data_IF_043771259590
#
_entry.id   IF_043771259590
#
_cell.length_a   1.000
_cell.length_b   1.000
_cell.length_c   1.000
_cell.angle_alpha   90.00
_cell.angle_beta   90.00
_cell.angle_gamma   90.00
#
_symmetry.space_group_name_H-M   'P 1'
#
loop_
_entity.id
_entity.type
_entity.pdbx_description
1 polymer ?
#
# COMPACT_ATOMS: atom_id res chain seq x y z
N UNK A 1 -13.64 39.96 -12.64
CA UNK A 1 -13.40 38.55 -13.94
C UNK A 1 -11.80 38.20 -13.32
N UNK A 2 -11.79 37.00 -12.66
CA UNK A 2 -10.26 35.71 -13.11
C UNK A 2 -11.44 34.70 -13.12
N UNK A 3 -11.65 33.99 -14.27
CA UNK A 3 -12.42 32.75 -14.62
C UNK A 3 -10.98 31.76 -14.63
N UNK A 4 -10.97 31.36 -13.16
CA UNK A 4 -10.11 29.85 -13.00
C UNK A 4 -11.05 28.97 -13.93
N UNK A 5 -11.05 28.28 -14.63
CA UNK A 5 -11.45 27.21 -15.30
C UNK A 5 -10.27 26.58 -15.64
N UNK A 6 -9.79 25.64 -14.40
CA UNK A 6 -9.13 24.36 -14.09
C UNK A 6 -9.83 23.06 -14.22
N UNK A 7 -9.58 23.34 -15.90
CA UNK A 7 -9.59 21.51 -16.02
C UNK A 7 -10.04 20.65 -14.98
N UNK A 8 -11.01 20.12 -15.76
CA UNK A 8 -11.71 18.59 -14.78
C UNK A 8 -10.60 17.55 -15.23
N UNK A 9 -10.01 17.55 -14.52
CA UNK A 9 -9.69 16.17 -13.90
C UNK A 9 -10.56 15.41 -13.08
N UNK A 10 -11.65 14.40 -13.84
CA UNK A 10 -12.35 13.83 -13.72
C UNK A 10 -12.24 12.75 -11.89
N UNK A 11 -12.36 13.31 -10.54
CA UNK A 11 -12.38 12.47 -9.62
C UNK A 11 -11.28 11.46 -9.34
N UNK A 12 -10.30 11.24 -9.84
CA UNK A 12 -9.38 10.57 -8.66
C UNK A 12 -8.58 10.95 -8.17
N UNK A 13 -9.26 10.70 -6.32
CA UNK A 13 -8.53 11.21 -5.14
C UNK A 13 -6.97 11.27 -5.58
N UNK A 14 -5.99 12.22 -5.10
CA UNK A 14 -4.62 11.93 -4.82
C UNK A 14 -3.90 11.00 -4.34
N UNK A 15 -4.94 10.41 -3.18
CA UNK A 15 -4.71 9.04 -2.52
C UNK A 15 -4.57 7.64 -3.34
N UNK A 16 -5.79 7.77 -4.26
CA UNK A 16 -5.69 6.44 -4.59
C UNK A 16 -4.88 6.73 -6.22
N UNK A 17 -4.00 7.73 -6.44
CA UNK A 17 -3.21 7.86 -7.59
C UNK A 17 -2.01 7.17 -7.32
N UNK A 18 -1.69 7.61 -5.78
CA UNK A 18 -0.14 7.07 -5.09
C UNK A 18 -0.81 5.49 -4.93
N UNK A 19 -1.52 5.21 -4.30
CA UNK A 19 -1.62 3.49 -4.11
C UNK A 19 -1.82 3.04 -5.44
N UNK A 20 -2.23 3.20 -6.89
CA UNK A 20 -2.16 2.74 -7.60
C UNK A 20 -0.84 2.22 -8.05
N UNK A 21 -0.18 3.77 -8.11
CA UNK A 21 1.26 3.45 -8.22
C UNK A 21 2.14 2.79 -7.73
N UNK A 22 1.82 2.53 -6.67
CA UNK A 22 2.53 1.56 -5.64
C UNK A 22 2.18 -0.02 -6.48
N UNK A 23 0.75 -0.03 -6.13
CA UNK A 23 0.56 -1.64 -6.99
C UNK A 23 1.08 -1.82 -8.12
N UNK A 24 1.26 -0.73 -9.59
CA UNK A 24 2.00 -0.85 -10.11
C UNK A 24 3.08 -1.20 -10.45
N UNK A 25 3.84 -0.68 -9.52
CA UNK A 25 5.81 -0.84 -9.63
C UNK A 25 5.66 -2.68 -8.64
N UNK A 26 5.03 -2.47 -7.79
CA UNK A 26 4.53 -3.83 -7.12
C UNK A 26 4.45 -4.90 -8.75
N UNK A 27 3.45 -4.98 -8.86
CA UNK A 27 3.37 -6.10 -9.97
C UNK A 27 4.78 -6.07 -11.42
N UNK A 28 4.52 -4.74 -11.68
CA UNK A 28 5.91 -4.47 -12.92
C UNK A 28 7.85 -5.19 -12.02
N UNK A 29 7.88 -5.35 -10.80
CA UNK A 29 9.03 -5.67 -10.18
C UNK A 29 8.56 -7.28 -9.74
N UNK A 30 7.28 -8.08 -9.63
CA UNK A 30 7.17 -9.30 -9.26
C UNK A 30 5.87 -9.37 -9.98
N UNK A 31 5.91 -9.75 -11.10
CA UNK A 31 4.93 -9.78 -12.53
C UNK A 31 4.33 -11.66 -12.07
N UNK A 32 4.86 -12.16 -11.49
CA UNK A 32 4.37 -13.70 -11.37
C UNK A 32 3.79 -14.01 -10.06
N UNK A 33 3.28 -13.22 -9.18
CA UNK A 33 3.51 -13.53 -7.51
C UNK A 33 1.80 -12.84 -7.80
N UNK A 34 1.02 -13.25 -6.70
CA UNK A 34 -0.16 -13.13 -6.55
C UNK A 34 -0.19 -11.99 -6.04
N UNK A 35 -1.11 -11.01 -6.17
CA UNK A 35 -1.17 -9.13 -6.00
C UNK A 35 -1.74 -9.60 -4.09
N UNK A 36 -0.99 -9.16 -3.60
CA UNK A 36 -0.89 -9.08 -1.57
C UNK A 36 -1.11 -7.46 -1.42
N UNK A 37 -1.45 -7.64 0.17
CA UNK A 37 -1.74 -5.70 0.34
C UNK A 37 -0.64 -5.19 0.69
N UNK A 38 -0.28 -3.85 0.21
CA UNK A 38 0.88 -2.89 0.35
C UNK A 38 1.69 -3.35 2.23
N UNK A 39 0.80 -4.10 2.85
CA UNK A 39 1.15 -3.82 4.25
C UNK A 39 1.66 -5.21 4.29
N UNK A 40 2.08 -6.16 3.17
CA UNK A 40 2.46 -7.61 3.15
C UNK A 40 3.98 -6.94 2.65
N UNK A 41 4.56 -5.95 2.14
CA UNK A 41 5.30 -5.53 1.76
C UNK A 41 6.22 -5.30 3.01
N UNK A 42 6.02 -4.89 3.93
CA UNK A 42 6.73 -4.82 5.50
C UNK A 42 6.21 -5.87 5.98
N UNK A 43 5.52 -6.65 5.90
CA UNK A 43 5.30 -7.96 6.51
C UNK A 43 4.82 -7.40 7.56
N UNK A 44 3.50 -6.50 7.62
CA UNK A 44 2.55 -6.15 8.61
C UNK A 44 1.23 -7.08 7.97
N UNK A 45 0.63 -7.44 9.06
CA UNK A 45 -0.78 -7.85 8.87
C UNK A 45 -2.01 -6.92 9.45
N UNK A 46 -2.55 -6.48 8.20
CA UNK A 46 -3.47 -5.35 8.27
C UNK A 46 -5.10 -6.03 9.12
N UNK A 47 -4.81 -7.37 9.76
CA UNK A 47 -6.27 -7.77 10.36
C UNK A 47 -5.34 -7.70 11.78
N UNK A 48 -4.59 -7.73 12.25
CA UNK A 48 -4.07 -7.90 13.55
C UNK A 48 -3.98 -5.68 14.13
N UNK A 49 -4.07 -5.69 15.50
CA UNK A 49 -4.01 -4.53 16.37
C UNK A 49 -2.50 -3.85 15.65
N UNK A 50 -2.17 -2.49 15.36
CA UNK A 50 -3.06 -1.52 15.61
C UNK A 50 -3.90 -1.58 14.12
N UNK A 51 -4.47 -2.10 13.53
CA UNK A 51 -4.63 -2.00 11.97
C UNK A 51 -6.14 -2.24 11.83
N UNK A 52 -6.66 -2.96 13.20
CA UNK A 52 -8.30 -3.48 13.12
C UNK A 52 -9.09 -2.23 12.84
N UNK A 53 -10.41 -2.70 11.64
CA UNK A 53 -11.26 -1.92 11.44
C UNK A 53 -11.94 -0.64 12.48
N UNK A 54 -12.24 -0.90 13.68
CA UNK A 54 -12.49 0.09 14.83
C UNK A 54 -11.45 0.95 14.88
N UNK A 55 -9.90 0.89 14.73
CA UNK A 55 -9.07 1.82 15.15
C UNK A 55 -8.95 2.89 14.42
N UNK A 56 -9.24 2.31 12.94
CA UNK A 56 -8.95 3.17 11.29
C UNK A 56 -9.68 4.60 11.46
N UNK A 57 -10.38 4.44 11.85
CA UNK A 57 -11.92 5.39 12.44
C UNK A 57 -11.43 6.19 13.45
N UNK A 58 -10.66 5.96 14.11
CA UNK A 58 -10.70 6.40 15.28
C UNK A 58 -9.64 8.13 14.95
N UNK A 59 -10.09 9.17 15.66
CA UNK A 59 -9.58 10.46 15.67
C UNK A 59 -8.38 10.47 17.02
N UNK A 60 -8.68 9.31 17.72
CA UNK A 60 -7.55 8.97 18.70
C UNK A 60 -5.58 9.03 18.22
N UNK A 61 -5.38 10.24 18.62
CA UNK A 61 -3.87 9.58 18.60
C UNK A 61 -3.05 9.61 18.70
N UNK A 62 -2.97 8.81 20.10
CA UNK A 62 -2.55 7.68 20.37
C UNK A 62 -2.39 6.11 19.55
N UNK A 63 -3.59 6.02 18.87
CA UNK A 63 -3.93 4.76 17.80
C UNK A 63 -2.94 5.29 16.72
N UNK A 64 -3.08 6.29 16.21
CA UNK A 64 -2.10 6.64 15.06
C UNK A 64 -1.18 6.64 15.30
N UNK A 65 -0.58 7.13 16.59
CA UNK A 65 0.97 7.10 16.71
C UNK A 65 1.48 5.40 16.64
N UNK A 66 0.78 4.56 17.47
CA UNK A 66 1.30 3.28 17.38
C UNK A 66 0.98 2.84 15.97
N UNK A 67 0.03 3.18 15.00
CA UNK A 67 -0.08 2.52 13.83
C UNK A 67 1.64 2.94 13.15
N UNK A 68 2.32 4.66 12.68
CA UNK A 68 3.32 4.71 12.83
C UNK A 68 4.46 4.07 13.42
N UNK A 69 4.14 4.12 14.54
CA UNK A 69 5.39 3.16 15.48
C UNK A 69 5.50 1.72 14.65
N UNK A 70 4.36 1.05 14.44
CA UNK A 70 4.37 -0.02 13.53
C UNK A 70 4.55 0.04 12.38
N UNK A 71 4.70 0.50 11.67
CA UNK A 71 4.57 1.03 10.04
C UNK A 71 6.43 0.86 9.67
N UNK A 72 6.68 2.40 10.54
CA UNK A 72 8.50 2.58 11.24
C UNK A 72 8.65 1.22 11.38
N UNK A 73 8.60 0.25 12.41
CA UNK A 73 9.28 -0.86 12.95
C UNK A 73 9.29 -1.41 12.02
N UNK A 74 8.61 -1.78 11.20
CA UNK A 74 8.55 -3.21 9.70
C UNK A 74 9.09 -2.43 8.89
N UNK A 75 9.35 -1.29 8.37
CA UNK A 75 10.03 -0.67 7.33
C UNK A 75 11.40 -1.22 7.75
N UNK A 76 11.88 -0.93 9.58
CA UNK A 76 13.39 -0.65 9.51
C UNK A 76 14.03 -2.02 9.77
N UNK A 77 12.97 -2.66 10.24
CA UNK A 77 13.54 -4.47 10.63
C UNK A 77 13.93 -4.89 9.12
N UNK A 78 13.99 -4.55 8.04
CA UNK A 78 13.62 -5.10 7.00
C UNK A 78 14.23 -4.01 6.02
N UNK A 79 14.64 -2.93 5.78
CA UNK A 79 14.99 -2.32 4.96
C UNK A 79 16.08 -1.47 5.47
N UNK A 80 16.45 -1.07 6.63
CA UNK A 80 17.07 0.12 7.36
C UNK A 80 18.65 -0.16 6.73
N UNK A 81 19.10 -1.24 6.65
CA UNK A 81 20.43 -1.49 6.72
C UNK A 81 20.77 -1.28 4.98
N UNK A 82 19.68 -1.98 3.92
CA UNK A 82 19.92 -1.13 2.94
C UNK A 82 19.85 0.24 2.38
N UNK A 83 19.15 0.52 3.43
CA UNK A 83 18.74 2.43 2.92
C UNK A 83 20.02 2.99 3.71
N UNK A 84 21.12 2.69 4.77
CA UNK A 84 22.10 3.08 5.20
C UNK A 84 22.91 2.75 4.24
N UNK A 85 23.40 1.52 3.42
CA UNK A 85 24.10 1.45 2.63
C UNK A 85 23.86 2.35 1.65
N UNK A 86 22.58 2.42 0.28
CA UNK A 86 22.51 2.94 -0.51
C UNK A 86 22.98 4.75 0.05
N UNK A 87 22.87 5.20 1.11
CA UNK A 87 22.93 6.65 1.77
C UNK A 87 24.63 6.58 1.75
N UNK A 88 25.54 5.74 1.96
CA UNK A 88 26.75 5.34 2.39
C UNK A 88 27.47 5.48 1.28
N UNK A 89 27.05 4.48 0.30
CA UNK A 89 27.55 4.54 -0.96
C UNK A 89 27.03 5.57 -1.83
N UNK A 90 26.57 6.35 -2.16
CA UNK A 90 25.99 7.26 -2.61
C UNK A 90 24.92 6.40 -4.12
N UNK A 91 24.75 5.37 -3.90
CA UNK A 91 24.35 4.89 -5.15
C UNK A 91 23.01 4.60 -4.48
N UNK A 92 22.32 4.54 -6.48
CA UNK A 92 20.91 4.78 -6.30
C UNK A 92 20.09 3.56 -5.00
N UNK A 93 18.94 3.62 -4.72
CA UNK A 93 18.18 3.01 -3.77
C UNK A 93 17.35 1.66 -4.34
N UNK A 94 18.00 0.25 -4.65
CA UNK A 94 17.35 -0.67 -5.20
C UNK A 94 15.69 -0.44 -5.05
N UNK A 95 15.05 -1.42 -5.99
CA UNK A 95 13.90 -0.89 -6.42
C UNK A 95 12.98 -1.33 -5.28
N UNK A 96 13.08 -2.59 -4.52
CA UNK A 96 12.41 -2.96 -3.68
C UNK A 96 12.23 -2.24 -2.35
N UNK A 97 13.41 -1.18 -2.07
CA UNK A 97 13.95 -0.50 -0.71
C UNK A 97 13.17 0.83 -1.07
N UNK A 98 12.71 1.00 -2.52
CA UNK A 98 12.01 1.97 -3.08
C UNK A 98 10.60 2.21 -2.97
N UNK A 99 10.10 0.91 -3.56
CA UNK A 99 8.53 0.74 -3.48
C UNK A 99 8.47 0.54 -1.39
N UNK A 100 9.20 0.31 -0.68
CA UNK A 100 8.87 -0.10 0.87
C UNK A 100 9.10 1.06 1.33
N UNK A 101 9.60 2.14 0.55
CA UNK A 101 9.94 3.90 1.08
C UNK A 101 8.50 4.72 1.27
N UNK A 102 7.57 3.75 -0.46
CA UNK A 102 6.65 4.38 -0.78
C UNK A 102 5.69 3.73 -0.08
N UNK A 103 5.68 2.60 0.40
CA UNK A 103 4.63 1.93 1.29
C UNK A 103 4.57 1.98 2.80
N UNK A 104 5.28 2.68 3.46
CA UNK A 104 5.56 3.08 4.35
C UNK A 104 5.01 4.68 4.62
N UNK A 105 5.62 5.87 3.36
CA UNK A 105 4.74 6.96 3.42
C UNK A 105 3.13 6.80 2.91
N UNK A 106 2.90 5.68 2.55
CA UNK A 106 1.29 5.57 2.69
C UNK A 106 0.77 5.18 3.83
N UNK A 107 1.19 4.06 4.40
CA UNK A 107 0.70 3.12 5.18
C UNK A 107 0.86 4.71 7.44
N UNK A 108 1.80 5.62 6.85
CA UNK A 108 2.25 6.44 7.50
C UNK A 108 0.64 7.75 7.55
N UNK A 109 0.36 8.00 6.70
CA UNK A 109 -0.66 9.02 6.31
C UNK A 109 -2.26 8.37 6.38
N UNK A 110 -2.75 8.99 7.70
CA UNK A 110 -4.31 8.21 8.37
C UNK A 110 -4.99 8.36 7.26
N UNK A 111 -5.49 9.39 6.29
CA UNK A 111 -6.02 9.63 5.24
C UNK A 111 -6.04 8.63 4.44
N UNK A 112 -4.84 8.52 3.53
CA UNK A 112 -4.79 7.35 2.59
C UNK A 112 -4.91 5.87 3.29
N UNK A 113 -4.39 5.44 4.42
CA UNK A 113 -4.20 4.69 5.27
C UNK A 113 -5.82 4.05 5.49
N UNK A 114 -6.51 4.58 6.09
CA UNK A 114 -8.51 4.61 5.82
C UNK A 114 -8.63 4.25 4.76
N UNK A 115 -8.51 5.21 3.43
CA UNK A 115 -9.32 4.93 2.43
C UNK A 115 -8.76 4.02 1.24
N UNK A 116 -7.74 2.96 1.59
CA UNK A 116 -6.71 1.93 1.29
C UNK A 116 -7.48 0.90 2.04
N UNK A 117 -7.60 0.71 3.51
CA UNK A 117 -8.46 0.02 4.20
C UNK A 117 -9.49 -0.45 3.73
N UNK A 118 -10.09 0.82 3.13
CA UNK A 118 -12.02 0.50 2.94
C UNK A 118 -12.04 -0.05 1.56
N UNK A 119 -10.98 0.72 0.87
CA UNK A 119 -11.19 -0.02 -1.04
C UNK A 119 -10.49 -0.58 -1.52
N UNK A 120 -9.34 -0.77 -1.31
CA UNK A 120 -8.29 -2.13 -1.67
C UNK A 120 -7.96 -3.35 -0.59
N UNK A 121 -8.43 -3.29 0.89
CA UNK A 121 -7.89 -4.53 1.43
C UNK A 121 -8.83 -5.86 1.18
N UNK A 122 -10.16 -5.33 1.38
CA UNK A 122 -11.12 -6.26 0.82
C UNK A 122 -10.54 -7.22 -0.65
N UNK A 123 -10.76 -6.21 -1.82
CA UNK A 123 -10.15 -6.72 -2.95
C UNK A 123 -9.01 -7.39 -3.02
N UNK A 124 -7.63 -7.32 -2.15
CA UNK A 124 -6.26 -7.87 -1.93
C UNK A 124 -6.70 -8.94 -1.17
N UNK A 125 -7.81 -9.34 0.17
CA UNK A 125 -7.58 -10.17 1.00
C UNK A 125 -7.77 -11.61 0.59
N UNK A 126 -7.41 -12.55 1.06
CA UNK A 126 -7.64 -13.72 0.52
C UNK A 126 -9.21 -14.07 0.69
N UNK A 127 -9.58 -15.03 -0.08
CA UNK A 127 -11.03 -14.83 0.13
C UNK A 127 -11.31 -16.69 0.20
N UNK A 128 -12.72 -17.50 1.23
CA UNK A 128 -12.62 -19.19 1.05
C UNK A 128 -12.62 -19.20 -0.14
N UNK A 129 -13.22 -18.81 -1.27
CA UNK A 129 -13.17 -19.20 -2.71
C UNK A 129 -12.10 -19.45 -2.98
N UNK A 130 -10.98 -18.78 -3.13
CA UNK A 130 -9.25 -18.85 -3.44
C UNK A 130 -8.78 -20.58 -2.71
N UNK A 131 -8.91 -21.11 -1.82
CA UNK A 131 -8.80 -22.37 -1.78
C UNK A 131 -8.96 -23.53 -2.06
N UNK A 132 -10.03 -23.22 -3.53
CA UNK A 132 -10.17 -24.15 -4.58
C UNK A 132 -9.32 -24.33 -5.59
N UNK A 133 -8.57 -22.81 -5.73
CA UNK A 133 -8.50 -22.10 -7.69
C UNK A 133 -7.15 -21.99 -7.11
N UNK A 134 -6.54 -22.30 -8.85
CA UNK A 134 -5.06 -21.92 -8.79
C UNK A 134 -4.65 -21.05 -8.26
N UNK A 135 -3.12 -20.71 -7.89
CA UNK A 135 -2.58 -19.92 -7.56
C UNK A 135 -2.43 -18.33 -9.15
N UNK A 136 -2.16 -19.11 -10.27
CA UNK A 136 -2.63 -18.64 -11.29
C UNK A 136 -4.23 -17.43 -11.24
N UNK A 137 -4.80 -18.66 -11.22
CA UNK A 137 -6.49 -18.37 -11.39
C UNK A 137 -6.34 -17.10 -10.17
N UNK A 138 -5.98 -16.77 -9.27
CA UNK A 138 -6.15 -16.17 -7.70
C UNK A 138 -5.25 -14.68 -8.49
N UNK A 139 -4.06 -15.16 -8.74
CA UNK A 139 -3.00 -14.10 -9.55
C UNK A 139 -4.29 -13.18 -10.30
N UNK A 140 -4.70 -13.67 -11.55
CA UNK A 140 -5.06 -12.72 -11.98
C UNK A 140 -6.31 -12.09 -11.99
N UNK A 141 -7.80 -12.78 -11.10
CA UNK A 141 -8.37 -12.47 -10.72
C UNK A 141 -7.91 -11.17 -9.73
N UNK A 142 -7.15 -11.12 -9.26
CA UNK A 142 -6.09 -9.87 -8.44
C UNK A 142 -6.06 -8.73 -9.01
N UNK A 143 -5.09 -9.18 -9.99
CA UNK A 143 -4.98 -8.20 -11.07
C UNK A 143 -5.94 -7.66 -11.51
N UNK A 144 -6.93 -8.38 -12.05
CA UNK A 144 -8.02 -7.72 -12.80
C UNK A 144 -9.31 -6.68 -11.37
N UNK A 145 -8.65 -6.73 -10.55
CA UNK A 145 -9.28 -6.44 -9.02
C UNK A 145 -8.91 -5.05 -8.90
N UNK A 146 -7.51 -4.57 -9.23
CA UNK A 146 -6.52 -3.90 -8.91
C UNK A 146 -6.71 -2.91 -10.42
N UNK A 147 -6.71 -3.79 -11.57
CA UNK A 147 -6.93 -2.58 -12.79
C UNK A 147 -8.51 -2.04 -12.68
N UNK A 148 -9.51 -2.50 -11.98
CA UNK A 148 -10.88 -2.06 -12.10
C UNK A 148 -10.38 -0.82 -10.71
N UNK A 149 -9.97 -0.34 -9.56
CA UNK A 149 -9.91 -0.22 -8.79
C UNK A 149 -8.98 1.11 -9.09
N UNK A 150 -8.07 1.06 -9.95
CA UNK A 150 -7.43 2.13 -10.86
C UNK A 150 -7.64 2.78 -11.74
N UNK A 151 -8.82 2.15 -12.49
CA UNK A 151 -9.64 2.60 -13.48
C UNK A 151 -9.91 3.84 -13.73
#
# INVERSE_FOLDING_TARGET
MYDRHAIGVIGAEIWCIRVCLVHHRILQHRPYDVPEPIHSILHLDPEKPPFSYTALGSSNTAVVDSIRAVVADGFSARFADRLQDAVRSGEDMDEETSIAMTVLSLLSDDETRVHYARRFLPALKPTTAERFMSQESIRQARVKQLEKLCA
#
